data_IF_274792954657
#
_entry.id   IF_274792954657
#
_cell.length_a   1.000
_cell.length_b   1.000
_cell.length_c   1.000
_cell.angle_alpha   90.00
_cell.angle_beta   90.00
_cell.angle_gamma   90.00
#
_symmetry.space_group_name_H-M   'P 1'
#
loop_
_entity.id
_entity.type
_entity.pdbx_description
1 polymer ?
#
# COMPACT_ATOMS: atom_id res chain seq x y z
N UNK A 1 -4.31 -20.74 15.82
CA UNK A 1 -4.89 -21.34 16.49
C UNK A 1 -4.76 -23.15 15.82
N UNK A 2 -5.14 -23.85 16.57
CA UNK A 2 -4.68 -25.49 15.85
C UNK A 2 -6.42 -25.97 16.21
N UNK A 3 -6.33 -26.30 15.24
CA UNK A 3 -7.65 -27.13 14.39
C UNK A 3 -7.33 -28.22 15.08
N UNK A 4 -7.76 -28.98 16.38
CA UNK A 4 -8.07 -30.29 16.30
C UNK A 4 -9.17 -31.28 15.86
N UNK A 5 -9.20 -32.16 15.02
CA UNK A 5 -10.19 -32.59 14.47
C UNK A 5 -9.86 -34.37 14.53
N UNK A 6 -11.03 -34.60 15.39
CA UNK A 6 -11.04 -35.89 15.82
C UNK A 6 -11.79 -36.83 14.68
N UNK A 7 -10.70 -37.47 14.41
CA UNK A 7 -10.94 -38.31 12.90
C UNK A 7 -12.11 -39.80 12.80
N UNK A 8 -13.16 -39.67 14.26
CA UNK A 8 -13.92 -40.77 14.49
C UNK A 8 -13.38 -41.89 13.92
N UNK A 9 -14.49 -43.13 14.06
CA UNK A 9 -13.84 -44.28 13.92
C UNK A 9 -14.02 -44.91 12.01
N UNK A 10 -14.49 -44.33 11.15
CA UNK A 10 -14.78 -44.64 10.27
C UNK A 10 -14.21 -43.92 8.81
N UNK A 11 -13.25 -44.54 8.00
CA UNK A 11 -12.33 -44.35 6.91
C UNK A 11 -12.56 -43.26 5.50
N UNK A 12 -13.98 -42.99 5.42
CA UNK A 12 -14.96 -41.84 4.43
C UNK A 12 -14.98 -41.15 4.39
N UNK A 13 -15.04 -40.28 4.86
CA UNK A 13 -15.66 -39.17 5.19
C UNK A 13 -15.31 -37.86 5.02
N UNK A 14 -15.96 -37.47 3.18
CA UNK A 14 -15.92 -36.03 3.09
C UNK A 14 -16.25 -35.24 4.02
N UNK A 15 -15.33 -34.24 5.04
CA UNK A 15 -15.41 -33.22 5.78
C UNK A 15 -15.72 -31.67 4.82
N UNK A 16 -16.66 -30.86 5.21
CA UNK A 16 -16.86 -30.13 4.64
C UNK A 16 -16.77 -29.09 6.10
N UNK A 17 -15.43 -27.92 5.97
CA UNK A 17 -15.30 -27.04 6.91
C UNK A 17 -15.83 -25.77 6.51
N UNK A 18 -16.27 -24.95 6.64
CA UNK A 18 -17.25 -24.01 6.84
C UNK A 18 -16.21 -22.73 7.61
N UNK A 19 -15.37 -21.89 7.17
CA UNK A 19 -14.42 -20.84 8.21
C UNK A 19 -15.28 -19.30 7.81
N UNK A 20 -15.78 -18.83 8.89
CA UNK A 20 -16.46 -17.69 8.84
C UNK A 20 -15.15 -16.57 9.47
N UNK A 21 -14.90 -15.83 9.14
CA UNK A 21 -14.08 -14.71 9.36
C UNK A 21 -15.05 -13.85 10.12
N UNK A 22 -14.58 -12.88 10.64
CA UNK A 22 -14.99 -11.65 11.58
C UNK A 22 -13.64 -10.34 11.30
N UNK A 23 -14.09 -9.18 10.53
CA UNK A 23 -13.47 -8.26 10.30
C UNK A 23 -13.48 -7.62 12.15
N UNK A 24 -12.28 -6.67 12.72
CA UNK A 24 -11.73 -6.02 13.88
C UNK A 24 -13.08 -5.56 14.52
N UNK A 25 -13.78 -5.20 13.60
CA UNK A 25 -15.45 -4.25 14.47
C UNK A 25 -16.24 -5.64 14.80
N UNK A 26 -16.10 -6.52 14.29
CA UNK A 26 -16.87 -7.80 14.64
C UNK A 26 -17.83 -7.92 13.47
N UNK A 27 -18.25 -7.15 12.23
CA UNK A 27 -18.73 -7.41 11.32
C UNK A 27 -18.67 -8.36 10.48
N UNK A 28 -19.83 -9.42 10.31
CA UNK A 28 -19.42 -10.42 9.65
C UNK A 28 -19.26 -9.97 8.03
N UNK A 29 -18.08 -10.59 6.92
CA UNK A 29 -18.33 -10.80 5.95
C UNK A 29 -19.12 -11.32 5.31
N UNK A 30 -19.71 -10.52 4.62
CA UNK A 30 -21.36 -11.31 3.55
C UNK A 30 -20.59 -12.60 3.17
N UNK A 31 -19.86 -12.83 2.42
CA UNK A 31 -18.86 -13.70 1.26
C UNK A 31 -18.25 -14.62 2.22
N UNK A 32 -19.04 -15.88 2.67
CA UNK A 32 -18.48 -17.14 3.36
C UNK A 32 -17.21 -17.90 2.41
N UNK A 33 -16.08 -17.43 2.20
CA UNK A 33 -14.95 -18.70 1.95
C UNK A 33 -15.45 -19.69 2.02
N UNK A 34 -15.96 -20.50 1.31
CA UNK A 34 -16.33 -22.08 1.25
C UNK A 34 -14.68 -22.68 1.40
N UNK A 35 -13.80 -22.92 1.82
CA UNK A 35 -12.83 -23.96 1.41
C UNK A 35 -13.36 -25.48 1.88
N UNK A 36 -13.34 -26.65 0.55
CA UNK A 36 -13.52 -27.57 0.60
C UNK A 36 -12.02 -28.62 0.89
N UNK A 37 -11.99 -28.59 1.98
CA UNK A 37 -10.84 -29.76 2.66
C UNK A 37 -11.32 -31.07 2.28
N UNK A 38 -10.44 -31.60 1.49
CA UNK A 38 -10.31 -33.38 1.83
C UNK A 38 -9.44 -33.70 2.50
N UNK A 39 -9.88 -34.34 3.41
CA UNK A 39 -9.26 -35.28 4.47
C UNK A 39 -9.24 -36.56 3.94
N UNK A 40 -8.53 -37.21 2.89
CA UNK A 40 -8.03 -38.14 2.64
C UNK A 40 -7.03 -39.50 4.10
N UNK A 41 -8.19 -40.21 4.48
CA UNK A 41 -7.81 -40.64 5.08
C UNK A 41 -6.89 -41.90 5.06
N UNK A 42 -6.57 -42.30 4.06
CA UNK A 42 -6.08 -43.57 4.10
C UNK A 42 -4.27 -43.51 3.77
N UNK A 43 -4.36 -44.11 5.07
CA UNK A 43 -2.60 -44.98 5.67
C UNK A 43 -1.97 -43.97 6.08
N UNK A 44 -2.82 -42.95 7.30
CA UNK A 44 -2.00 -41.81 8.59
C UNK A 44 -1.40 -43.01 8.96
N UNK A 45 -1.23 -44.26 9.39
CA UNK A 45 -1.28 -44.59 10.58
C UNK A 45 0.18 -45.08 10.41
N UNK A 46 1.28 -44.86 8.87
CA UNK A 46 2.26 -45.75 8.72
C UNK A 46 3.08 -44.46 7.40
N UNK A 47 2.34 -43.30 7.37
CA UNK A 47 3.21 -42.09 6.37
C UNK A 47 3.35 -41.22 7.63
N UNK A 48 4.59 -40.27 7.27
CA UNK A 48 5.22 -39.34 7.11
C UNK A 48 4.83 -37.92 6.40
N UNK A 49 4.70 -36.76 6.92
CA UNK A 49 4.00 -35.38 5.93
C UNK A 49 5.45 -34.26 5.99
N UNK A 50 5.61 -33.58 5.12
CA UNK A 50 5.94 -32.13 4.90
C UNK A 50 4.88 -31.13 4.84
N UNK A 51 4.76 -30.38 5.75
CA UNK A 51 3.49 -29.70 5.91
C UNK A 51 4.22 -28.24 6.01
N UNK A 52 3.78 -26.98 5.02
CA UNK A 52 4.11 -25.68 4.19
C UNK A 52 2.97 -24.48 5.14
N UNK A 53 3.96 -24.08 5.98
CA UNK A 53 3.88 -22.24 6.05
C UNK A 53 3.80 -21.66 5.11
N UNK A 54 3.08 -21.26 4.63
CA UNK A 54 3.29 -20.02 3.63
C UNK A 54 3.73 -18.40 3.91
N UNK A 55 3.57 -18.32 5.35
CA UNK A 55 3.78 -16.93 5.79
C UNK A 55 2.92 -15.59 5.30
N UNK A 56 1.54 -15.99 4.94
CA UNK A 56 1.11 -15.09 3.90
C UNK A 56 1.17 -15.17 2.47
N UNK A 57 2.09 -15.96 2.04
CA UNK A 57 1.72 -16.27 0.67
C UNK A 57 0.99 -17.47 0.48
N UNK A 58 0.66 -17.93 -1.20
CA UNK A 58 -0.61 -18.77 -1.43
C UNK A 58 -0.29 -20.25 -0.49
N UNK A 59 -1.85 -21.26 -0.58
CA UNK A 59 -1.68 -22.22 0.40
C UNK A 59 -0.51 -23.17 -0.79
N UNK A 60 0.32 -24.02 0.10
CA UNK A 60 0.81 -24.88 -0.55
C UNK A 60 0.55 -26.46 0.26
N UNK A 61 -0.20 -27.29 -0.85
CA UNK A 61 -0.49 -28.96 -0.27
C UNK A 61 0.50 -29.58 0.72
N UNK A 62 0.37 -30.07 1.72
CA UNK A 62 1.05 -31.16 2.94
C UNK A 62 1.77 -32.47 1.73
N UNK A 63 2.57 -32.39 1.40
CA UNK A 63 3.20 -33.50 1.25
C UNK A 63 2.49 -34.87 2.24
N UNK A 64 2.55 -35.58 1.56
CA UNK A 64 2.54 -37.12 2.22
C UNK A 64 2.90 -38.70 1.81
N UNK A 65 3.15 -39.37 2.72
CA UNK A 65 3.92 -40.39 1.87
C UNK A 65 4.74 -41.67 3.22
N UNK A 66 4.82 -42.51 2.69
CA UNK A 66 5.92 -43.50 3.30
C UNK A 66 6.81 -42.97 3.37
N UNK A 67 7.71 -43.73 4.44
CA UNK A 67 9.69 -43.37 4.58
C UNK A 67 10.15 -44.05 3.13
N UNK A 68 11.18 -43.53 2.27
CA UNK A 68 11.72 -43.24 1.29
C UNK A 68 10.64 -43.69 -0.25
N UNK A 69 9.64 -43.04 -0.12
CA UNK A 69 8.66 -42.59 -1.32
C UNK A 69 9.35 -41.58 -1.86
N UNK A 70 8.99 -41.49 -3.20
CA UNK A 70 9.56 -40.47 -3.95
C UNK A 70 8.19 -38.83 -3.63
N UNK A 71 8.98 -37.82 -3.68
CA UNK A 71 8.87 -37.01 -3.50
C UNK A 71 8.37 -35.83 -4.58
N UNK A 72 7.18 -35.80 -5.07
CA UNK A 72 6.63 -34.38 -6.46
C UNK A 72 7.11 -33.38 -5.50
N UNK A 73 7.85 -32.45 -5.85
CA UNK A 73 7.93 -30.91 -5.50
C UNK A 73 6.64 -30.13 -5.93
N UNK A 74 6.41 -29.63 -4.60
CA UNK A 74 4.90 -28.46 -5.43
C UNK A 74 5.35 -27.50 -5.75
N UNK A 75 4.68 -26.75 -6.43
CA UNK A 75 5.45 -25.22 -6.55
C UNK A 75 5.46 -24.00 -5.69
N UNK A 76 6.42 -23.22 -6.18
CA UNK A 76 6.57 -22.34 -5.02
C UNK A 76 5.66 -20.97 -5.00
N UNK A 77 5.15 -21.20 -3.18
CA UNK A 77 4.17 -19.98 -3.12
C UNK A 77 4.63 -19.11 -3.74
N UNK A 78 3.11 -18.14 -4.36
CA UNK A 78 3.20 -16.22 -4.21
C UNK A 78 2.79 -15.40 -3.19
N UNK A 79 3.27 -14.53 -2.88
CA UNK A 79 3.06 -13.37 -2.32
C UNK A 79 2.87 -11.96 -3.07
N UNK A 80 1.97 -11.57 -3.39
CA UNK A 80 2.06 -9.50 -3.98
C UNK A 80 3.23 -9.17 -3.57
N UNK A 81 3.92 -8.36 -3.98
CA UNK A 81 5.05 -7.65 -3.55
C UNK A 81 6.67 -7.94 -2.77
N UNK A 82 6.28 -9.42 -2.85
CA UNK A 82 7.59 -10.15 -2.22
C UNK A 82 8.17 -11.41 -3.26
N UNK A 83 9.17 -11.99 -2.76
CA UNK A 83 10.18 -12.58 -4.13
C UNK A 83 10.42 -13.82 -2.78
N UNK A 84 9.18 -15.24 -2.96
CA UNK A 84 9.87 -16.15 -2.46
C UNK A 84 11.51 -16.73 -2.12
N UNK A 85 11.98 -16.43 -1.07
CA UNK A 85 13.25 -17.11 -0.68
C UNK A 85 13.52 -17.82 -0.76
N UNK A 86 12.40 -19.23 -0.32
CA UNK A 86 12.80 -20.51 -0.07
C UNK A 86 11.89 -20.89 1.28
N UNK A 87 12.50 -22.38 1.31
CA UNK A 87 11.34 -23.07 2.77
C UNK A 87 12.66 -22.86 3.91
N UNK A 88 11.77 -22.74 5.04
CA UNK A 88 12.92 -23.03 6.82
C UNK A 88 12.27 -23.76 7.27
N UNK A 89 13.07 -24.28 7.90
CA UNK A 89 12.95 -25.78 9.29
C UNK A 89 12.08 -24.56 10.36
N UNK A 90 12.13 -23.58 11.21
CA UNK A 90 12.42 -23.28 12.09
C UNK A 90 11.47 -21.59 11.71
N UNK A 91 10.50 -20.97 12.58
CA UNK A 91 9.51 -20.33 12.33
C UNK A 91 9.99 -18.71 12.30
N UNK A 92 11.96 -18.66 12.89
CA UNK A 92 12.80 -17.87 13.05
C UNK A 92 13.63 -17.51 11.60
N UNK A 93 12.98 -18.60 10.45
CA UNK A 93 13.97 -18.40 9.36
C UNK A 93 15.29 -18.64 9.58
N UNK A 94 15.98 -18.92 10.39
CA UNK A 94 17.15 -19.62 10.69
C UNK A 94 17.58 -20.54 9.61
N UNK A 95 16.98 -21.76 9.41
CA UNK A 95 17.74 -22.72 9.33
C UNK A 95 17.00 -23.23 7.88
N UNK A 96 17.93 -22.89 6.55
CA UNK A 96 17.13 -23.51 5.23
C UNK A 96 16.75 -24.79 5.18
N UNK A 97 15.82 -25.20 4.62
CA UNK A 97 14.65 -26.52 4.49
C UNK A 97 15.03 -26.77 3.15
N UNK A 98 15.22 -27.63 2.43
CA UNK A 98 15.66 -27.95 1.02
C UNK A 98 14.49 -29.21 1.10
N UNK A 99 12.98 -29.40 0.43
CA UNK A 99 12.34 -30.43 0.29
C UNK A 99 13.42 -31.71 -0.51
N UNK A 100 13.51 -32.79 0.10
CA UNK A 100 14.28 -33.88 -0.42
C UNK A 100 13.58 -34.85 -1.41
N UNK A 101 14.00 -35.58 -2.29
CA UNK A 101 13.36 -36.09 -3.28
C UNK A 101 13.17 -37.42 -3.03
N UNK A 102 12.67 -37.62 -1.46
CA UNK A 102 12.53 -39.52 -0.92
C UNK A 102 11.85 -38.69 0.35
N UNK A 103 10.81 -38.95 0.49
CA UNK A 103 10.39 -38.78 2.23
C UNK A 103 10.97 -39.47 3.19
N UNK A 104 11.51 -38.04 4.24
CA UNK A 104 12.35 -38.85 5.33
C UNK A 104 11.22 -39.86 6.48
N UNK A 105 12.09 -39.94 7.27
CA UNK A 105 11.11 -40.86 8.29
C UNK A 105 11.19 -39.83 9.40
N UNK A 106 10.74 -38.65 9.44
CA UNK A 106 10.96 -37.28 9.93
C UNK A 106 9.17 -36.64 9.53
N UNK A 107 8.58 -36.55 10.49
CA UNK A 107 7.35 -35.30 10.21
C UNK A 107 8.03 -33.67 10.21
N UNK A 108 7.55 -33.09 9.36
CA UNK A 108 8.04 -31.49 9.03
C UNK A 108 7.30 -30.95 9.07
N UNK A 109 7.14 -29.98 9.91
CA UNK A 109 6.67 -27.94 9.13
C UNK A 109 7.85 -27.37 9.24
N UNK A 110 7.25 -26.68 7.65
CA UNK A 110 8.42 -26.03 7.12
C UNK A 110 7.41 -24.72 6.67
N UNK A 111 8.60 -23.27 6.85
CA UNK A 111 7.92 -21.71 6.85
C UNK A 111 8.67 -21.02 5.40
N UNK A 112 7.45 -20.51 4.71
CA UNK A 112 8.25 -19.67 3.71
C UNK A 112 8.80 -18.50 4.44
N UNK A 113 10.23 -18.39 3.26
CA UNK A 113 10.49 -16.58 3.78
C UNK A 113 10.65 -16.22 2.33
N UNK A 114 10.26 -14.86 2.57
CA UNK A 114 9.95 -13.99 1.71
C UNK A 114 10.70 -12.46 2.16
N UNK A 115 11.45 -12.19 0.54
CA UNK A 115 11.89 -11.25 0.69
C UNK A 115 11.07 -9.76 -0.21
N UNK A 116 10.62 -9.12 0.39
CA UNK A 116 10.19 -7.49 0.01
C UNK A 116 10.73 -7.02 -1.40
N UNK A 117 9.77 -6.78 -2.22
CA UNK A 117 10.58 -6.68 -3.52
C UNK A 117 9.92 -4.86 -4.10
N UNK A 118 10.31 -4.21 -4.77
CA UNK A 118 10.64 -2.90 -5.25
C UNK A 118 8.43 -3.17 -5.91
N UNK A 119 7.59 -2.06 -5.52
CA UNK A 119 6.27 -1.80 -5.93
C UNK A 119 6.37 -0.47 -6.32
N UNK A 120 6.18 -0.30 -7.29
CA UNK A 120 5.23 1.22 -7.88
C UNK A 120 4.52 1.87 -6.76
N UNK A 121 4.48 3.27 -6.59
CA UNK A 121 3.69 4.10 -5.81
C UNK A 121 3.04 5.42 -6.35
N UNK A 122 2.70 5.89 -6.96
CA UNK A 122 2.17 7.76 -6.94
C UNK A 122 2.28 8.86 -5.87
N UNK A 123 2.63 9.87 -6.60
CA UNK A 123 3.11 11.38 -6.06
C UNK A 123 1.54 12.00 -7.12
N UNK A 124 0.72 12.32 -6.18
CA UNK A 124 -0.33 13.15 -7.01
C UNK A 124 -0.17 14.97 -5.68
N UNK A 125 0.14 15.63 -6.90
CA UNK A 125 0.22 17.23 -6.61
C UNK A 125 -1.39 17.62 -7.08
N UNK A 126 -2.29 18.43 -6.11
CA UNK A 126 -3.23 19.32 -5.87
C UNK A 126 -3.21 20.63 -5.82
N UNK A 127 -3.04 21.31 -6.94
CA UNK A 127 -2.75 22.96 -6.72
C UNK A 127 -4.68 23.45 -6.68
N UNK A 128 -4.33 24.44 -6.04
CA UNK A 128 -5.75 25.49 -5.39
C UNK A 128 -5.66 26.22 -6.55
N UNK A 129 -7.14 26.15 -7.27
CA UNK A 129 -7.56 26.63 -8.47
C UNK A 129 -8.39 28.53 -7.92
N UNK A 130 -8.30 29.06 -8.54
CA UNK A 130 -8.64 30.77 -8.41
C UNK A 130 -10.19 30.46 -7.35
N UNK A 131 -11.16 29.39 -8.11
CA UNK A 131 -12.51 29.07 -7.38
C UNK A 131 -12.56 28.29 -5.96
N UNK A 132 -10.73 28.60 -5.19
CA UNK A 132 -10.18 27.65 -3.93
C UNK A 132 -10.82 26.22 -4.30
N UNK A 133 -10.90 25.35 -5.45
CA UNK A 133 -11.13 23.73 -5.41
C UNK A 133 -9.37 24.05 -5.98
N UNK A 134 -8.88 22.47 -5.13
CA UNK A 134 -8.21 21.66 -5.68
C UNK A 134 -8.16 20.79 -6.98
N UNK A 135 -7.27 21.18 -7.97
CA UNK A 135 -7.04 20.16 -9.32
C UNK A 135 -5.88 19.27 -8.95
N UNK A 136 -6.47 18.34 -9.51
CA UNK A 136 -4.88 16.91 -9.38
C UNK A 136 -3.93 17.44 -10.71
N UNK A 137 -2.85 17.41 -10.63
CA UNK A 137 -2.13 17.13 -11.50
C UNK A 137 -1.98 15.90 -11.76
N UNK A 138 -1.47 15.46 -12.82
CA UNK A 138 -1.15 14.02 -13.57
C UNK A 138 -0.18 13.53 -12.02
N UNK A 139 -0.75 12.35 -11.93
CA UNK A 139 0.43 11.46 -11.34
C UNK A 139 1.95 11.32 -11.74
N UNK A 140 2.82 11.23 -10.67
CA UNK A 140 4.46 11.06 -10.92
C UNK A 140 4.82 10.06 -10.45
N UNK A 141 5.11 8.48 -11.21
CA UNK A 141 5.53 7.32 -10.92
C UNK A 141 6.97 6.96 -10.27
N UNK A 142 6.67 6.15 -9.04
CA UNK A 142 8.30 6.09 -8.10
C UNK A 142 7.87 4.76 -7.95
N UNK A 143 8.59 3.82 -7.61
CA UNK A 143 9.13 2.93 -6.84
C UNK A 143 9.37 2.78 -5.53
N UNK A 144 9.71 1.98 -4.45
CA UNK A 144 9.69 1.60 -3.23
C UNK A 144 9.57 0.19 -2.86
N UNK A 145 10.58 -0.16 -1.72
CA UNK A 145 10.31 -1.66 -1.59
C UNK A 145 9.14 -1.63 -0.54
N UNK A 146 8.41 -2.63 -1.00
CA UNK A 146 7.37 -3.29 -0.04
C UNK A 146 7.29 -3.29 1.83
N UNK A 147 6.34 -2.47 2.24
CA UNK A 147 5.94 -2.26 3.73
C UNK A 147 7.72 -0.98 4.48
N UNK A 148 8.21 -0.31 3.11
CA UNK A 148 8.85 0.51 3.71
C UNK A 148 8.45 1.53 3.76
N UNK A 149 8.89 2.58 4.37
CA UNK A 149 8.33 3.56 4.64
C UNK A 149 9.14 5.08 3.46
N UNK A 150 8.31 5.75 2.66
CA UNK A 150 8.77 6.67 1.83
C UNK A 150 8.72 8.14 2.14
N UNK A 151 9.70 8.98 1.87
CA UNK A 151 9.12 10.33 2.03
C UNK A 151 9.35 11.22 0.45
N UNK A 152 8.40 11.07 -0.09
CA UNK A 152 8.97 11.95 -1.46
C UNK A 152 8.95 13.21 -1.52
N UNK A 153 9.78 14.34 -1.64
CA UNK A 153 9.73 15.45 -1.64
C UNK A 153 8.73 16.09 -2.65
N UNK A 154 7.90 16.86 -2.09
CA UNK A 154 6.69 17.97 -3.01
C UNK A 154 7.88 18.87 -3.81
N UNK A 155 7.66 18.98 -4.97
CA UNK A 155 7.79 20.25 -6.16
C UNK A 155 7.79 21.53 -5.33
N UNK A 156 8.30 22.32 -6.39
CA UNK A 156 7.87 23.87 -5.95
C UNK A 156 7.06 24.31 -7.25
N UNK A 157 6.24 24.71 -7.00
CA UNK A 157 5.31 25.40 -7.92
C UNK A 157 5.32 27.26 -7.60
N UNK A 158 5.55 27.80 -8.94
CA UNK A 158 5.46 29.38 -8.88
C UNK A 158 4.00 30.06 -8.09
N UNK A 159 4.39 30.62 -7.25
CA UNK A 159 2.78 31.35 -6.74
C UNK A 159 1.81 29.93 -5.73
N UNK A 160 2.98 29.32 -5.25
CA UNK A 160 1.94 27.93 -4.47
C UNK A 160 2.79 27.86 -3.04
N UNK A 161 2.10 27.99 -1.93
CA UNK A 161 3.05 27.18 -0.53
C UNK A 161 3.78 26.05 -0.99
N UNK A 162 4.65 25.75 -1.04
CA UNK A 162 5.11 24.29 -1.05
C UNK A 162 4.42 23.67 0.62
N UNK A 163 3.92 22.07 0.11
CA UNK A 163 3.64 21.73 1.36
C UNK A 163 4.47 21.07 2.09
N UNK A 164 4.58 20.54 3.19
CA UNK A 164 5.61 19.73 4.16
C UNK A 164 5.86 18.59 3.75
N UNK A 165 6.75 17.53 3.65
CA UNK A 165 7.19 16.36 3.48
C UNK A 165 6.14 15.11 3.96
N UNK A 166 5.27 14.55 3.58
CA UNK A 166 4.49 13.37 4.11
C UNK A 166 5.45 12.06 4.10
N UNK A 167 5.42 11.61 4.81
CA UNK A 167 5.83 9.74 5.00
C UNK A 167 4.54 8.88 4.68
N UNK A 168 4.27 7.91 3.90
CA UNK A 168 3.63 6.84 3.58
C UNK A 168 4.38 5.20 3.42
N UNK A 169 3.78 4.70 3.88
CA UNK A 169 4.23 2.86 3.53
C UNK A 169 3.57 2.49 2.15
N UNK A 170 5.04 2.00 2.01
CA UNK A 170 4.58 1.48 0.18
C UNK A 170 4.10 -0.33 0.63
N UNK A 171 2.40 0.09 0.03
CA UNK A 171 1.95 -1.35 -0.23
C UNK A 171 2.12 -2.19 -1.42
N UNK A 172 2.47 -3.62 -0.82
CA UNK A 172 2.57 -4.43 -1.73
C UNK A 172 2.05 -4.48 -2.81
N UNK A 173 0.63 -3.86 -3.28
CA UNK A 173 -0.88 -4.25 -4.25
C UNK A 173 -0.42 -3.00 -5.20
N UNK A 174 0.45 -1.85 -4.96
CA UNK A 174 0.77 -0.52 -5.80
C UNK A 174 0.28 0.58 -5.85
N UNK A 175 -1.44 0.39 -4.38
CA UNK A 175 -2.34 1.12 -4.22
C UNK A 175 -1.30 2.47 -3.17
N UNK A 176 -0.05 2.19 -3.05
CA UNK A 176 0.36 3.84 -2.53
C UNK A 176 0.12 4.98 -3.40
N UNK A 177 -0.70 6.00 -2.86
CA UNK A 177 -0.60 7.39 -3.12
C UNK A 177 -0.17 8.51 -1.96
N UNK A 178 0.77 9.43 -2.56
CA UNK A 178 1.41 10.10 -1.78
C UNK A 178 0.48 11.78 -2.52
N UNK A 179 -0.07 12.24 -1.73
CA UNK A 179 -1.38 13.46 -2.14
C UNK A 179 -0.41 14.64 -1.33
N UNK A 180 -0.25 15.59 -2.23
CA UNK A 180 0.57 17.29 -1.73
C UNK A 180 -0.51 17.76 -2.16
N UNK A 181 -0.88 19.00 -1.42
CA UNK A 181 -1.90 19.67 -1.78
C UNK A 181 -1.36 21.64 -1.80
N UNK A 182 -1.25 22.20 -2.38
CA UNK A 182 -0.56 23.53 -2.74
C UNK A 182 -1.73 24.45 -2.57
N UNK A 183 -1.85 25.42 -1.89
CA UNK A 183 -2.48 26.33 -1.54
C UNK A 183 -1.71 27.87 -2.29
N UNK A 184 -2.78 28.10 -2.80
CA UNK A 184 -2.08 29.51 -3.25
C UNK A 184 -1.17 30.83 -2.45
N UNK A 185 -0.31 31.03 -2.87
CA UNK A 185 0.41 31.77 -2.08
C UNK A 185 -0.35 33.35 -1.90
N UNK A 186 -0.08 34.22 -0.66
CA UNK A 186 -0.70 35.65 -0.62
C UNK A 186 0.36 36.42 -0.99
N UNK A 187 -0.13 37.67 -1.39
CA UNK A 187 0.48 38.60 -1.30
C UNK A 187 -0.33 40.28 -0.95
N UNK A 188 0.50 40.92 -0.34
CA UNK A 188 -0.27 42.25 0.18
C UNK A 188 0.73 42.94 -1.31
N UNK A 189 -0.87 43.65 -1.08
CA UNK A 189 -0.94 44.45 -2.96
C UNK A 189 -1.22 46.23 -2.52
N UNK A 190 -0.51 47.10 -2.53
CA UNK A 190 -0.57 48.58 -2.14
C UNK A 190 -0.73 49.56 -3.10
N UNK A 191 -1.53 49.84 -2.99
CA UNK A 191 -1.69 51.06 -4.44
C UNK A 191 -1.65 52.42 -3.46
N UNK A 192 -0.08 52.94 -4.43
CA UNK A 192 0.43 54.52 -3.80
C UNK A 192 0.25 55.85 -4.83
N UNK A 193 -0.19 56.97 -3.89
CA UNK A 193 0.14 58.23 -5.16
C UNK A 193 1.68 58.90 -4.90
N UNK A 194 1.91 58.17 -6.34
CA UNK A 194 3.37 58.62 -6.49
C UNK A 194 4.01 60.00 -5.40
N UNK A 195 3.24 60.97 -5.73
CA UNK A 195 3.58 62.64 -5.42
C UNK A 195 3.62 62.67 -3.89
N UNK A 196 3.31 61.70 -2.85
CA UNK A 196 3.21 62.36 -1.79
C UNK A 196 3.08 60.42 -0.72
N UNK A 197 3.22 59.42 -1.81
CA UNK A 197 3.24 58.44 -0.88
C UNK A 197 1.74 57.86 -0.11
N UNK A 198 0.55 58.20 -0.52
CA UNK A 198 -0.75 57.99 0.59
C UNK A 198 -1.14 56.79 -0.52
N UNK A 199 -1.51 56.11 0.24
CA UNK A 199 -2.34 54.42 -0.18
C UNK A 199 -3.59 55.19 -0.49
N UNK A 200 -3.92 54.56 -1.32
CA UNK A 200 -5.08 54.67 -2.19
C UNK A 200 -6.23 53.64 -2.06
N UNK A 201 -5.48 52.13 -1.80
CA UNK A 201 -5.97 50.69 -1.43
C UNK A 201 -4.72 50.09 -1.64
N UNK A 202 -5.10 49.42 0.27
CA UNK A 202 -4.39 48.23 0.17
C UNK A 202 -5.27 46.78 0.49
N UNK A 203 -4.55 45.72 0.05
CA UNK A 203 -5.56 44.89 0.38
C UNK A 203 -4.92 43.13 -0.12
N UNK A 204 -4.92 42.04 0.56
CA UNK A 204 -4.33 40.77 0.64
C UNK A 204 -5.11 40.25 -0.76
N UNK A 205 -4.31 39.75 -1.27
CA UNK A 205 -4.47 38.90 -2.87
C UNK A 205 -4.03 37.68 -3.11
N UNK A 206 -4.72 36.41 -3.31
CA UNK A 206 -4.10 35.10 -3.58
C UNK A 206 -3.71 34.98 -5.42
N UNK A 207 -2.57 34.51 -5.88
CA UNK A 207 -1.81 34.12 -6.64
C UNK A 207 -2.65 33.98 -7.68
N UNK A 208 -2.72 34.38 -8.94
CA UNK A 208 -3.50 34.19 -9.90
C UNK A 208 -4.98 35.03 -10.03
N UNK A 209 -5.24 35.83 -8.80
CA UNK A 209 -6.33 36.54 -8.89
C UNK A 209 -6.69 37.83 -9.90
N UNK A 210 -7.62 38.11 -10.59
CA UNK A 210 -7.27 39.32 -10.87
C UNK A 210 -7.96 40.40 -10.76
N UNK A 211 -6.73 41.24 -10.71
CA UNK A 211 -7.31 42.60 -9.98
C UNK A 211 -8.03 43.50 -11.15
N UNK A 212 -8.71 44.34 -10.12
CA UNK A 212 -9.06 45.57 -11.02
C UNK A 212 -8.57 46.52 -10.34
N UNK A 213 -7.47 47.19 -10.96
CA UNK A 213 -7.00 48.96 -10.04
C UNK A 213 -7.66 49.68 -9.73
N UNK A 214 -7.33 50.42 -8.45
CA UNK A 214 -8.24 51.84 -8.18
C UNK A 214 -8.36 52.63 -9.32
N UNK A 215 -9.85 53.24 -9.22
CA UNK A 215 -9.94 54.43 -9.78
C UNK A 215 -9.50 55.21 -9.20
N UNK A 216 -8.97 56.40 -9.54
CA UNK A 216 -8.39 57.63 -9.29
C UNK A 216 -8.55 58.91 -9.48
N UNK A 217 -9.11 59.91 -9.35
CA UNK A 217 -9.17 60.98 -9.97
C UNK A 217 -8.68 62.28 -8.93
N UNK A 218 -7.81 63.19 -9.99
CA UNK A 218 -7.52 64.74 -9.49
C UNK A 218 -7.73 65.44 -10.50
N UNK A 219 -8.49 67.00 -9.94
CA UNK A 219 -8.92 68.06 -10.73
C UNK A 219 -7.66 68.60 -11.62
N UNK A 220 -7.61 68.80 -12.64
CA UNK A 220 -6.92 69.26 -14.01
C UNK A 220 -6.01 68.20 -14.54
N UNK A 221 -5.93 67.05 -14.08
CA UNK A 221 -5.12 65.84 -14.54
C UNK A 221 -5.68 64.95 -15.07
N UNK A 222 -5.25 64.29 -15.96
CA UNK A 222 -5.49 63.27 -16.51
C UNK A 222 -4.42 61.75 -16.21
N UNK A 223 -5.48 60.87 -15.32
CA UNK A 223 -4.87 59.54 -14.90
C UNK A 223 -4.13 58.65 -15.69
N UNK A 224 -3.04 58.35 -15.88
CA UNK A 224 -2.32 57.64 -17.27
C UNK A 224 -2.13 56.18 -16.52
N UNK A 225 -2.42 55.76 -15.45
CA UNK A 225 -2.45 54.43 -15.30
C UNK A 225 -1.77 53.76 -14.16
N UNK A 226 -1.76 52.71 -13.35
CA UNK A 226 -0.46 52.67 -12.47
C UNK A 226 0.46 51.52 -13.22
N UNK A 227 1.71 51.92 -12.07
CA UNK A 227 3.29 51.40 -12.79
C UNK A 227 4.12 50.54 -11.43
N UNK A 228 4.57 49.54 -11.78
CA UNK A 228 5.00 48.76 -10.56
C UNK A 228 5.98 49.41 -9.78
#
# INVERSE_FOLDING_TARGET
NVISVDPGTEPEQDGEMIITWKNQEGTFNTQPLTMKIRLHWDNLRDGYYIAFDSQGGSYVDTIMGKYNSDIEKPEDPVRTGYRFAGWYEDEELTTPYTIPAKMPNKERMVYAKWEAEDVGYQVVEYLEGTNGVYEAQDPISYSGLTDTEVTPKPAEHEGYETPKEKTETVRADGTTVVKYYYPREEYHLTFLMEENGETVASDDYRYGTFLTAPAVYRPGYEFQGWSP
#
